data_IF_819908481768
#
_entry.id   IF_819908481768
#
_cell.length_a   1.000
_cell.length_b   1.000
_cell.length_c   1.000
_cell.angle_alpha   90.00
_cell.angle_beta   90.00
_cell.angle_gamma   90.00
#
_symmetry.space_group_name_H-M   'P 1'
#
loop_
_entity.id
_entity.type
_entity.pdbx_description
1 polymer ?
#
# COMPACT_ATOMS: atom_id res chain seq x y z
N UNK A 1 58.88 -22.78 22.12
CA UNK A 1 59.00 -22.05 20.67
C UNK A 1 59.52 -23.61 19.45
N UNK A 2 58.60 -24.33 18.56
CA UNK A 2 58.54 -24.43 17.27
C UNK A 2 57.36 -25.16 16.69
N UNK A 3 56.77 -24.76 15.38
CA UNK A 3 55.08 -24.37 15.02
C UNK A 3 55.08 -25.83 14.96
N UNK A 4 54.08 -26.41 15.35
CA UNK A 4 52.61 -27.48 15.00
C UNK A 4 51.88 -26.82 13.89
N UNK A 5 51.92 -26.96 12.42
CA UNK A 5 51.22 -26.71 11.66
C UNK A 5 49.79 -27.32 12.37
N UNK A 6 48.74 -26.57 12.10
CA UNK A 6 47.43 -26.75 12.26
C UNK A 6 46.71 -25.90 11.07
N UNK A 7 46.39 -26.85 10.06
CA UNK A 7 45.87 -26.73 8.89
C UNK A 7 43.99 -26.44 8.66
N UNK A 8 43.80 -25.39 9.24
CA UNK A 8 42.40 -25.02 8.95
C UNK A 8 41.97 -24.38 7.69
N UNK A 9 41.71 -25.38 6.77
CA UNK A 9 41.38 -24.51 5.22
C UNK A 9 40.48 -24.14 6.18
N UNK A 10 39.55 -22.76 6.64
CA UNK A 10 38.50 -22.20 6.30
C UNK A 10 37.58 -22.23 4.92
N UNK A 11 37.18 -23.14 4.52
CA UNK A 11 35.49 -23.42 3.33
C UNK A 11 34.83 -22.37 3.11
N UNK A 12 35.34 -20.80 3.05
CA UNK A 12 34.56 -20.12 2.66
C UNK A 12 33.57 -20.18 2.43
N UNK A 13 32.26 -20.79 2.53
CA UNK A 13 30.87 -20.99 2.19
C UNK A 13 30.71 -19.37 1.89
N UNK A 14 30.74 -19.12 0.27
CA UNK A 14 29.94 -18.21 -0.13
C UNK A 14 28.56 -18.78 -0.60
N UNK A 15 27.84 -18.32 0.53
CA UNK A 15 26.13 -18.59 0.60
C UNK A 15 26.60 -17.43 -0.09
N UNK A 16 26.20 -17.22 -1.76
CA UNK A 16 25.43 -16.68 -1.94
C UNK A 16 23.85 -16.43 -1.59
N UNK A 17 23.45 -16.09 -0.63
CA UNK A 17 22.37 -15.43 0.03
C UNK A 17 21.85 -14.18 -1.19
N UNK A 18 21.68 -15.19 -2.35
CA UNK A 18 20.68 -14.09 -3.28
C UNK A 18 19.19 -14.26 -2.72
N UNK A 19 18.80 -13.76 -1.50
CA UNK A 19 17.76 -13.37 -1.00
C UNK A 19 17.90 -11.78 -1.60
N UNK A 20 17.42 -12.03 -2.86
CA UNK A 20 16.72 -11.20 -3.81
C UNK A 20 15.54 -10.46 -3.23
N UNK A 21 15.92 -9.73 -2.46
CA UNK A 21 15.12 -8.74 -1.75
C UNK A 21 13.42 -8.57 -2.14
N UNK A 22 12.49 -9.62 -2.20
CA UNK A 22 11.92 -9.64 -2.91
C UNK A 22 10.90 -8.35 -3.06
N UNK A 23 11.03 -7.51 -3.94
CA UNK A 23 10.22 -5.54 -3.94
C UNK A 23 9.48 -6.22 -3.63
N UNK A 24 8.75 -5.67 -2.72
CA UNK A 24 7.25 -5.69 -2.55
C UNK A 24 7.03 -5.04 -3.94
N UNK A 25 5.73 -5.56 -4.40
CA UNK A 25 5.64 -4.92 -5.75
C UNK A 25 4.66 -3.31 -5.32
N UNK A 26 5.15 -2.67 -5.78
CA UNK A 26 4.68 -1.25 -5.72
C UNK A 26 3.54 -0.78 -5.77
N UNK A 27 2.74 -0.62 -4.32
CA UNK A 27 1.15 -0.04 -4.19
C UNK A 27 0.88 0.90 -4.88
N UNK A 28 -0.31 1.11 -5.72
CA UNK A 28 -0.56 2.05 -6.34
C UNK A 28 -1.37 2.98 -4.70
N UNK A 29 -0.71 4.40 -4.94
CA UNK A 29 -1.66 4.98 -3.81
C UNK A 29 -2.48 6.06 -4.80
N UNK A 30 -3.72 5.30 -4.91
CA UNK A 30 -4.80 5.72 -5.36
C UNK A 30 -5.48 7.38 -5.22
N UNK A 31 -4.97 7.79 -3.59
CA UNK A 31 -5.49 8.99 -3.62
C UNK A 31 -4.14 9.91 -3.69
N UNK A 32 -3.11 9.39 -4.27
CA UNK A 32 -1.99 10.61 -3.95
C UNK A 32 -2.64 11.70 -5.66
N UNK A 33 -2.01 12.80 -5.17
CA UNK A 33 -1.86 14.09 -6.30
C UNK A 33 -1.26 13.15 -7.33
N UNK A 34 -0.24 12.22 -7.72
CA UNK A 34 0.60 11.65 -8.99
C UNK A 34 -0.82 10.80 -9.71
N UNK A 35 -1.49 10.26 -8.72
CA UNK A 35 -2.07 9.22 -9.74
C UNK A 35 -4.13 9.82 -10.14
N UNK A 36 -3.88 10.78 -9.23
CA UNK A 36 -5.06 11.70 -10.17
C UNK A 36 -5.31 12.35 -10.66
N UNK A 37 -3.51 13.17 -11.18
CA UNK A 37 -3.07 13.21 -12.26
C UNK A 37 -2.69 12.95 -13.28
N UNK A 38 -2.19 11.36 -12.73
CA UNK A 38 -2.28 10.53 -14.19
C UNK A 38 -3.17 9.82 -14.71
N UNK A 39 -4.42 10.29 -14.08
CA UNK A 39 -5.92 9.52 -14.66
C UNK A 39 -7.06 11.07 -15.56
N UNK A 40 -6.38 11.65 -15.41
CA UNK A 40 -6.43 12.95 -16.35
C UNK A 40 -7.55 13.39 -15.22
N UNK A 41 -7.39 13.18 -13.33
CA UNK A 41 -8.57 13.27 -12.80
C UNK A 41 -9.60 15.15 -13.24
N UNK A 42 -10.67 15.07 -13.14
CA UNK A 42 -11.07 16.94 -13.30
C UNK A 42 -10.79 17.23 -11.91
N UNK A 43 -10.55 19.07 -11.74
CA UNK A 43 -11.01 19.57 -10.83
C UNK A 43 -11.95 19.14 -9.40
N UNK A 44 -13.25 19.08 -9.84
CA UNK A 44 -14.04 18.32 -9.21
C UNK A 44 -13.99 16.96 -8.85
N UNK A 45 -13.40 16.16 -9.47
CA UNK A 45 -12.52 15.06 -8.49
C UNK A 45 -11.95 14.65 -7.83
N UNK A 46 -11.09 15.79 -7.91
CA UNK A 46 -9.88 15.86 -6.67
C UNK A 46 -10.15 16.68 -5.92
N UNK A 47 -11.27 17.53 -5.42
CA UNK A 47 -12.26 18.27 -4.60
C UNK A 47 -13.02 16.66 -4.11
N UNK A 48 -13.77 16.00 -4.58
CA UNK A 48 -14.62 15.63 -3.92
C UNK A 48 -13.79 13.88 -3.06
N UNK A 49 -12.46 13.59 -4.02
CA UNK A 49 -11.43 12.59 -3.66
C UNK A 49 -11.19 13.30 -2.46
N UNK A 50 -10.75 14.43 -2.26
CA UNK A 50 -10.01 15.23 -1.10
C UNK A 50 -10.82 15.02 0.29
N UNK A 51 -12.05 15.44 -0.56
CA UNK A 51 -12.93 15.58 0.50
C UNK A 51 -13.94 14.37 1.31
N UNK A 52 -13.75 13.18 0.38
CA UNK A 52 -14.17 12.03 1.13
C UNK A 52 -12.51 11.82 2.03
N UNK A 53 -11.50 11.81 1.37
CA UNK A 53 -10.18 11.13 2.02
C UNK A 53 -10.23 12.24 3.79
N UNK A 54 -10.59 13.57 3.93
CA UNK A 54 -10.59 14.51 4.91
C UNK A 54 -11.82 13.69 5.87
N UNK A 55 -12.89 13.41 5.25
CA UNK A 55 -14.08 12.92 5.90
C UNK A 55 -13.50 11.68 7.00
N UNK A 56 -13.49 10.61 5.60
CA UNK A 56 -12.72 8.95 6.34
C UNK A 56 -12.10 9.36 7.89
N UNK A 57 -11.00 9.99 7.40
CA UNK A 57 -9.72 9.97 8.36
C UNK A 57 -10.45 10.47 9.61
N UNK A 58 -11.37 11.84 9.49
CA UNK A 58 -11.81 12.57 10.72
C UNK A 58 -12.70 11.32 11.50
N UNK A 59 -13.46 10.52 10.42
CA UNK A 59 -14.75 9.72 11.34
C UNK A 59 -13.87 8.19 11.88
N UNK A 60 -12.38 8.07 11.34
CA UNK A 60 -11.61 6.95 11.67
C UNK A 60 -10.81 7.51 13.27
N UNK A 61 -10.93 9.00 13.26
CA UNK A 61 -10.50 9.45 14.28
C UNK A 61 -11.08 9.22 15.62
N UNK A 62 -12.47 9.27 15.30
CA UNK A 62 -13.25 9.91 16.14
C UNK A 62 -13.68 8.18 16.57
N UNK A 63 -13.93 7.29 15.91
CA UNK A 63 -14.04 6.10 16.68
C UNK A 63 -13.07 5.47 17.20
N UNK A 64 -11.64 5.99 16.89
CA UNK A 64 -10.23 5.25 17.80
C UNK A 64 -10.10 6.02 19.11
N UNK A 65 -10.67 7.31 19.04
CA UNK A 65 -10.92 8.37 20.54
C UNK A 65 -11.76 7.64 21.01
N UNK A 66 -13.13 6.88 20.73
CA UNK A 66 -14.16 6.76 21.66
C UNK A 66 -13.77 5.66 22.52
N UNK A 67 -14.10 5.69 23.92
CA UNK A 67 -13.01 5.00 25.04
C UNK A 67 -14.91 3.61 25.09
N UNK A 68 -15.89 4.50 24.87
CA UNK A 68 -17.15 3.22 24.78
C UNK A 68 -16.27 1.80 23.70
N UNK A 69 -15.99 1.77 22.95
CA UNK A 69 -15.65 0.95 21.93
C UNK A 69 -14.85 -0.35 22.83
N UNK A 70 -14.69 -1.09 22.68
CA UNK A 70 -13.75 -2.21 22.38
C UNK A 70 -12.70 -2.29 21.10
N UNK A 71 -11.55 -2.25 21.47
CA UNK A 71 -10.36 -2.36 20.19
C UNK A 71 -10.78 -3.43 19.10
N UNK A 72 -11.36 -4.14 19.11
CA UNK A 72 -12.33 -5.01 18.16
C UNK A 72 -12.87 -4.49 17.67
N UNK A 73 -13.99 -3.86 18.18
CA UNK A 73 -15.04 -3.27 17.47
C UNK A 73 -14.45 -1.49 16.82
N UNK A 74 -13.66 -0.92 17.30
CA UNK A 74 -12.90 0.16 16.50
C UNK A 74 -12.15 -0.33 15.40
N UNK A 75 -11.61 -1.74 15.46
CA UNK A 75 -10.87 -1.82 14.23
C UNK A 75 -12.13 -2.59 13.19
N UNK A 76 -13.13 -2.75 13.55
CA UNK A 76 -13.96 -3.11 12.68
C UNK A 76 -14.76 -2.17 11.69
N UNK A 77 -15.32 -1.46 12.72
CA UNK A 77 -15.87 0.31 12.45
C UNK A 77 -14.53 1.09 11.46
N UNK A 78 -13.33 0.63 11.90
CA UNK A 78 -12.36 1.60 10.99
C UNK A 78 -12.48 1.19 9.68
N UNK A 79 -12.19 -0.29 9.34
CA UNK A 79 -12.47 -1.45 8.46
C UNK A 79 -13.44 -0.80 7.02
N UNK A 80 -14.59 -0.72 8.35
CA UNK A 80 -15.81 -0.52 7.45
C UNK A 80 -15.79 0.66 6.51
N UNK A 81 -15.38 1.78 7.04
CA UNK A 81 -15.23 3.07 6.84
C UNK A 81 -13.59 3.24 5.84
N UNK A 82 -12.91 2.29 5.65
CA UNK A 82 -12.14 2.54 4.59
C UNK A 82 -12.42 1.48 3.35
N UNK A 83 -13.72 0.72 3.70
CA UNK A 83 -13.92 -0.06 2.26
C UNK A 83 -15.29 0.78 2.19
N UNK A 84 -16.08 1.71 2.61
CA UNK A 84 -16.78 2.49 2.26
C UNK A 84 -16.16 3.73 1.35
N UNK A 85 -15.15 3.72 1.57
CA UNK A 85 -14.14 5.16 1.16
C UNK A 85 -14.06 4.19 -0.25
N UNK A 86 -13.26 3.50 -0.16
CA UNK A 86 -12.79 3.09 -1.52
C UNK A 86 -13.99 2.75 -2.58
N UNK A 87 -15.18 2.54 -1.92
CA UNK A 87 -15.97 2.39 -2.93
C UNK A 87 -16.72 3.87 -3.78
N UNK A 88 -16.70 4.62 -2.21
CA UNK A 88 -16.59 6.31 -2.68
C UNK A 88 -15.96 6.34 -3.94
N UNK A 89 -14.62 5.91 -3.65
CA UNK A 89 -13.43 6.37 -4.83
C UNK A 89 -14.29 6.16 -6.22
N UNK A 90 -14.13 4.94 -6.24
CA UNK A 90 -14.33 4.00 -7.47
C UNK A 90 -15.27 4.87 -8.64
N UNK A 91 -16.25 5.22 -7.33
CA UNK A 91 -18.03 5.55 -7.91
C UNK A 91 -17.18 7.12 -8.57
N UNK A 92 -16.44 7.94 -8.11
CA UNK A 92 -16.18 9.24 -8.67
C UNK A 92 -15.56 9.34 -10.12
N UNK A 93 -14.93 7.90 -10.70
CA UNK A 93 -14.12 7.52 -11.67
C UNK A 93 -14.89 7.42 -12.67
N UNK A 94 -14.72 7.80 -13.62
CA UNK A 94 -15.01 7.26 -15.23
C UNK A 94 -14.40 5.60 -15.34
N UNK A 95 -15.47 4.85 -16.21
CA UNK A 95 -15.05 3.37 -16.44
C UNK A 95 -13.41 3.74 -17.43
N UNK A 96 -12.74 4.72 -18.00
CA UNK A 96 -11.59 4.78 -18.50
C UNK A 96 -10.52 4.92 -17.38
N UNK A 97 -10.73 5.83 -16.65
CA UNK A 97 -10.09 6.29 -15.33
C UNK A 97 -9.78 4.92 -14.50
N UNK A 98 -11.00 4.27 -14.27
CA UNK A 98 -10.83 2.96 -13.86
C UNK A 98 -10.31 1.85 -14.19
N UNK A 99 -10.26 1.68 -15.79
CA UNK A 99 -9.48 1.07 -16.46
C UNK A 99 -8.35 0.82 -16.12
N UNK A 100 -7.71 2.31 -16.35
CA UNK A 100 -6.74 2.92 -16.61
C UNK A 100 -5.52 2.16 -15.12
N UNK A 101 -6.42 2.61 -14.61
CA UNK A 101 -5.79 1.95 -12.82
C UNK A 101 -5.56 0.78 -12.50
N UNK A 102 -6.44 -0.18 -13.02
CA UNK A 102 -6.52 -1.79 -13.00
C UNK A 102 -5.49 -2.44 -13.84
N UNK A 103 -5.51 -1.95 -15.15
CA UNK A 103 -4.13 -2.33 -15.61
C UNK A 103 -2.99 -2.01 -15.32
N UNK A 104 -2.44 -0.48 -15.26
CA UNK A 104 -1.53 -0.25 -13.99
C UNK A 104 -1.30 -1.64 -12.69
N UNK A 105 -2.29 -1.63 -12.30
CA UNK A 105 -2.55 -2.64 -11.09
C UNK A 105 -1.76 -4.11 -11.62
N UNK A 106 -2.45 -4.06 -12.59
CA UNK A 106 -1.99 -5.65 -13.34
C UNK A 106 -0.71 -5.16 -13.56
N UNK A 107 -0.05 -4.48 -14.53
CA UNK A 107 1.61 -4.69 -14.90
C UNK A 107 2.16 -4.30 -13.67
N UNK A 108 2.15 -3.56 -12.73
CA UNK A 108 2.66 -3.74 -11.02
C UNK A 108 2.76 -4.94 -10.47
N UNK A 109 2.20 -5.90 -10.78
CA UNK A 109 2.08 -7.26 -9.90
C UNK A 109 2.38 -7.91 -11.15
N UNK A 110 2.91 -7.90 -12.22
CA UNK A 110 3.42 -8.39 -13.28
C UNK A 110 4.87 -8.32 -13.05
N UNK A 111 5.38 -7.15 -13.02
CA UNK A 111 6.83 -6.56 -12.73
C UNK A 111 7.80 -7.41 -11.74
N UNK A 112 6.73 -7.60 -10.77
CA UNK A 112 6.89 -8.35 -9.68
C UNK A 112 7.46 -9.77 -9.19
N UNK A 113 6.72 -10.30 -10.50
CA UNK A 113 7.11 -11.75 -10.59
C UNK A 113 8.44 -12.21 -10.98
#
# INVERSE_FOLDING_TARGET
>A
MKRKLLTFTLAIFLVIAANAQQKKPAAIQYYSKEVLNEINATPQQHKAIKALMDQSQKDARAIKSDESLSQEDKNVAVKKIVSERAKAYWALLTPEQTKYLQDKKKKLAEDAN
#
